data_IF_103857845833
#
_entry.id   IF_103857845833
#
_cell.length_a   1.000
_cell.length_b   1.000
_cell.length_c   1.000
_cell.angle_alpha   90.00
_cell.angle_beta   90.00
_cell.angle_gamma   90.00
#
_symmetry.space_group_name_H-M   'P 1'
#
loop_
_entity.id
_entity.type
_entity.pdbx_description
1 polymer ?
#
# COMPACT_ATOMS: atom_id res chain seq x y z
N UNK A 1 9.55 -5.23 1.15
CA UNK A 1 10.89 -4.51 1.24
C UNK A 1 10.87 -3.58 2.10
N UNK A 2 9.71 -2.40 2.29
CA UNK A 2 9.42 -1.27 4.01
C UNK A 2 9.52 -2.35 4.55
N UNK A 3 8.66 -3.02 5.12
CA UNK A 3 9.02 -3.66 6.74
C UNK A 3 10.31 -4.43 6.83
N UNK A 4 10.83 -5.00 5.88
CA UNK A 4 12.17 -5.57 5.88
C UNK A 4 12.86 -4.43 6.35
N UNK A 5 13.19 -3.41 5.81
CA UNK A 5 14.17 -2.46 5.73
C UNK A 5 13.91 -1.98 7.65
N UNK A 6 12.92 -1.42 7.70
CA UNK A 6 11.95 -0.90 9.00
C UNK A 6 12.56 -1.80 10.04
N UNK A 7 12.61 -3.19 10.23
CA UNK A 7 12.42 -3.85 11.04
C UNK A 7 14.03 -3.99 11.39
N UNK A 8 15.36 -4.38 10.09
CA UNK A 8 16.56 -4.64 10.23
C UNK A 8 17.58 -3.43 10.67
N UNK A 9 16.46 -1.74 9.89
CA UNK A 9 17.33 -0.83 10.39
C UNK A 9 17.23 -0.86 11.84
N UNK A 10 16.04 -1.09 12.15
CA UNK A 10 15.86 -0.69 13.93
C UNK A 10 16.54 -2.07 14.78
N UNK A 11 16.38 -3.14 14.44
CA UNK A 11 17.44 -3.81 14.94
C UNK A 11 18.98 -4.02 15.03
N UNK A 12 19.35 -3.46 14.24
CA UNK A 12 20.52 -3.37 14.19
C UNK A 12 21.28 -2.05 13.97
N UNK A 13 20.58 -1.19 14.16
CA UNK A 13 20.44 0.72 14.30
C UNK A 13 21.27 0.88 13.34
N UNK A 14 20.52 1.05 12.27
CA UNK A 14 21.11 0.81 10.97
C UNK A 14 20.75 2.39 10.29
N UNK A 15 20.76 2.99 10.59
CA UNK A 15 20.12 4.62 10.06
C UNK A 15 19.78 4.52 8.99
N UNK A 16 21.01 3.96 8.12
CA UNK A 16 21.29 4.20 6.67
C UNK A 16 19.83 2.66 6.10
N UNK A 17 19.18 2.12 6.40
CA UNK A 17 18.13 1.06 6.06
C UNK A 17 17.10 2.09 6.50
N UNK A 18 16.57 2.80 7.60
CA UNK A 18 15.87 3.66 7.81
C UNK A 18 15.58 4.79 6.90
N UNK A 19 16.43 4.84 6.41
CA UNK A 19 16.40 6.21 5.03
C UNK A 19 16.00 5.43 3.99
N UNK A 20 16.62 4.10 3.95
CA UNK A 20 15.51 3.29 2.57
C UNK A 20 14.33 3.40 2.61
N UNK A 21 13.96 2.68 3.92
CA UNK A 21 12.82 2.75 4.21
C UNK A 21 11.48 4.13 3.95
N UNK A 22 12.00 5.03 4.43
CA UNK A 22 11.17 5.96 4.54
C UNK A 22 11.41 6.74 2.92
N UNK A 23 12.55 6.63 2.45
CA UNK A 23 12.61 6.71 0.55
C UNK A 23 11.59 5.77 -0.10
N UNK A 24 11.45 4.63 0.05
CA UNK A 24 10.57 3.64 -0.35
C UNK A 24 9.21 4.14 -0.12
N UNK A 25 8.89 4.64 1.16
CA UNK A 25 7.57 4.93 1.81
C UNK A 25 7.00 6.00 0.76
N UNK A 26 7.84 7.08 0.73
CA UNK A 26 7.69 8.56 -0.01
C UNK A 26 7.77 8.00 -1.75
N UNK A 27 8.61 7.12 -2.16
CA UNK A 27 8.08 6.69 -3.78
C UNK A 27 6.64 6.26 -3.98
N UNK A 28 6.27 5.19 -2.62
CA UNK A 28 5.27 4.92 -2.90
C UNK A 28 3.82 5.81 -2.98
N UNK A 29 3.94 6.85 -2.12
CA UNK A 29 3.34 7.44 -2.15
C UNK A 29 2.88 8.77 -3.32
N UNK A 30 4.10 8.98 -3.63
CA UNK A 30 4.34 9.79 -4.71
C UNK A 30 3.77 9.41 -6.09
N UNK A 31 4.17 8.09 -6.28
CA UNK A 31 3.97 7.48 -7.14
C UNK A 31 2.79 6.85 -7.70
N UNK A 32 2.35 6.00 -6.22
CA UNK A 32 1.38 4.99 -6.56
C UNK A 32 0.02 5.32 -5.55
N UNK A 33 0.23 6.25 -5.11
CA UNK A 33 -0.75 6.90 -4.32
C UNK A 33 -1.92 7.52 -5.30
N UNK A 34 -2.81 7.70 -6.05
CA UNK A 34 -3.98 8.66 -6.37
C UNK A 34 -4.59 9.47 -5.61
N UNK A 35 -4.24 10.72 -5.32
CA UNK A 35 -4.85 11.37 -4.41
C UNK A 35 -6.14 12.03 -4.89
N UNK A 36 -6.91 11.77 -6.23
CA UNK A 36 -7.89 12.48 -6.53
C UNK A 36 -8.48 11.18 -6.53
N UNK A 37 -8.64 10.11 -7.05
CA UNK A 37 -9.54 9.10 -6.50
C UNK A 37 -9.64 7.85 -5.41
N UNK A 38 -8.88 8.52 -4.32
CA UNK A 38 -7.86 8.14 -3.21
C UNK A 38 -7.91 6.83 -3.34
N UNK A 39 -7.10 6.43 -4.26
CA UNK A 39 -6.41 4.96 -4.43
C UNK A 39 -5.33 4.60 -4.41
N UNK A 40 -4.73 3.50 -4.12
CA UNK A 40 -3.34 2.73 -4.46
C UNK A 40 -3.52 2.02 -5.57
N UNK A 41 -2.14 2.33 -6.47
CA UNK A 41 -2.13 2.18 -7.90
C UNK A 41 -0.95 0.51 -7.62
N UNK A 42 -1.53 -0.60 -8.57
CA UNK A 42 -0.96 -1.86 -7.98
C UNK A 42 0.66 -2.21 -8.09
N UNK A 43 0.85 -1.34 -9.28
CA UNK A 43 2.08 -1.11 -10.01
C UNK A 43 2.90 0.27 -10.76
N UNK A 44 3.76 0.79 -11.13
CA UNK A 44 4.44 1.27 -11.82
C UNK A 44 5.42 0.38 -12.61
N UNK A 45 5.74 1.03 -13.63
CA UNK A 45 6.68 0.45 -14.67
C UNK A 45 7.99 1.28 -14.91
N UNK A 46 9.53 1.19 -15.21
CA UNK A 46 10.22 1.70 -15.65
C UNK A 46 10.05 2.26 -17.08
N UNK A 47 10.41 2.84 -17.94
CA UNK A 47 9.99 2.88 -19.37
C UNK A 47 11.23 3.19 -19.99
N UNK A 48 11.29 2.87 -20.86
CA UNK A 48 12.71 3.15 -22.00
C UNK A 48 13.27 4.38 -21.37
N UNK A 49 12.94 5.36 -21.50
CA UNK A 49 13.66 6.81 -21.03
C UNK A 49 14.10 6.75 -19.88
N UNK A 50 13.90 6.31 -18.79
CA UNK A 50 13.91 5.84 -17.27
C UNK A 50 12.83 6.43 -16.42
N UNK A 51 11.36 7.02 -17.15
CA UNK A 51 10.73 7.65 -16.44
C UNK A 51 9.82 7.28 -16.06
N UNK A 52 8.85 7.38 -14.99
CA UNK A 52 7.86 6.43 -14.37
C UNK A 52 6.37 6.22 -14.73
N UNK A 53 6.30 4.92 -15.72
CA UNK A 53 4.91 5.02 -16.43
C UNK A 53 4.23 3.59 -15.86
N UNK A 54 2.75 4.24 -16.21
CA UNK A 54 1.34 3.57 -15.98
C UNK A 54 1.06 2.76 -16.66
N UNK A 55 0.40 1.63 -16.82
CA UNK A 55 -0.75 0.84 -17.45
C UNK A 55 -1.79 1.72 -18.03
N UNK A 56 -2.12 1.80 -18.82
CA UNK A 56 -3.32 2.46 -19.31
C UNK A 56 -4.37 1.54 -20.26
N UNK A 57 -5.59 1.31 -19.38
CA UNK A 57 -5.91 1.77 -18.05
C UNK A 57 -5.19 1.52 -16.53
N UNK A 58 -4.76 2.36 -16.02
CA UNK A 58 -4.17 1.75 -14.83
C UNK A 58 -4.69 0.73 -13.73
N UNK A 59 -4.32 0.09 -12.72
CA UNK A 59 -4.87 -1.19 -12.15
C UNK A 59 -4.92 -0.37 -10.99
N UNK A 60 -6.04 -0.68 -10.34
CA UNK A 60 -5.87 -0.16 -9.02
C UNK A 60 -5.79 -1.46 -8.10
N UNK A 61 -5.08 -0.61 -6.77
CA UNK A 61 -4.55 -2.06 -6.01
C UNK A 61 -5.72 -2.99 -5.35
N UNK A 62 -5.49 -4.26 -4.61
CA UNK A 62 -6.30 -4.94 -4.24
C UNK A 62 -6.06 -4.68 -2.68
N UNK A 63 -7.17 -5.40 -2.13
CA UNK A 63 -7.00 -5.71 -0.61
C UNK A 63 -5.78 -5.86 0.03
N UNK A 64 -5.09 -6.56 -0.25
CA UNK A 64 -3.78 -7.14 -0.24
C UNK A 64 -2.33 -5.96 -0.47
N UNK A 65 -2.29 -4.94 -1.40
CA UNK A 65 -1.61 -3.83 -1.72
C UNK A 65 -1.68 -3.26 -0.60
N UNK A 66 -3.15 -2.70 0.12
CA UNK A 66 -3.32 -1.97 1.33
C UNK A 66 -2.86 -2.47 2.70
N UNK A 67 -3.01 -3.77 2.57
CA UNK A 67 -2.65 -4.54 3.78
C UNK A 67 -1.67 -4.56 4.06
N UNK A 68 -0.72 -4.98 3.24
CA UNK A 68 0.85 -4.82 2.98
C UNK A 68 1.47 -3.26 3.48
N UNK A 69 1.07 -2.14 2.22
CA UNK A 69 1.26 -1.02 3.02
C UNK A 69 1.09 -0.34 3.96
N UNK A 70 0.09 -0.63 4.70
CA UNK A 70 -0.53 -0.30 5.79
C UNK A 70 0.97 -1.03 7.08
N UNK A 71 0.74 -2.22 7.02
CA UNK A 71 1.62 -2.87 8.09
C UNK A 71 3.04 -2.35 7.70
N UNK A 72 3.61 -2.03 6.46
CA UNK A 72 4.85 -1.64 6.25
C UNK A 72 5.64 -0.08 6.45
N UNK A 73 4.42 0.47 6.72
CA UNK A 73 3.55 2.08 7.72
C UNK A 73 4.36 2.23 9.24
N UNK A 74 3.33 0.97 9.63
CA UNK A 74 3.29 0.61 10.78
C UNK A 74 5.03 0.50 11.71
N UNK A 75 5.68 -0.42 10.72
CA UNK A 75 6.77 -1.03 10.96
C UNK A 75 7.87 0.28 10.87
N UNK A 76 7.59 1.03 9.88
CA UNK A 76 8.54 1.94 10.16
C UNK A 76 8.02 2.89 11.00
N UNK A 77 6.59 2.82 10.91
CA UNK A 77 6.53 4.32 12.64
C UNK A 77 7.35 3.90 13.38
N UNK A 78 6.68 2.45 13.97
CA UNK A 78 7.53 1.94 15.34
C UNK A 78 9.26 2.00 15.60
N UNK A 79 9.84 1.96 13.79
CA UNK A 79 11.38 1.82 13.65
C UNK A 79 11.60 3.76 14.09
N UNK A 80 10.87 4.49 13.71
CA UNK A 80 11.60 6.00 13.33
C UNK A 80 10.62 6.83 13.83
N UNK A 81 9.80 6.43 14.93
CA UNK A 81 8.63 7.53 15.43
C UNK A 81 8.17 8.90 14.78
N UNK A 82 8.26 8.54 13.32
CA UNK A 82 7.67 9.75 12.85
C UNK A 82 6.24 9.38 12.31
N UNK A 83 5.38 10.32 13.22
CA UNK A 83 4.13 10.77 13.25
C UNK A 83 3.29 10.15 11.60
N UNK A 84 4.38 10.89 10.67
CA UNK A 84 3.81 11.25 9.12
C UNK A 84 3.37 9.52 8.81
N UNK A 85 4.23 8.52 9.01
CA UNK A 85 3.76 7.24 8.77
C UNK A 85 2.85 6.58 8.91
N UNK A 86 2.26 6.94 10.46
CA UNK A 86 0.82 6.76 11.50
C UNK A 86 -0.06 6.98 10.82
N UNK A 87 -0.04 8.87 10.28
CA UNK A 87 -1.27 9.26 9.83
C UNK A 87 -2.04 8.95 8.83
N UNK A 88 -0.62 8.42 7.71
CA UNK A 88 -1.16 7.90 6.14
C UNK A 88 -1.40 6.05 5.99
N UNK A 89 -0.71 5.64 7.46
CA UNK A 89 -1.11 4.38 7.52
C UNK A 89 -2.93 4.39 7.69
N UNK A 90 -3.07 4.74 8.90
CA UNK A 90 -4.65 5.63 8.84
C UNK A 90 -5.53 6.09 7.85
N UNK A 91 -5.07 6.58 7.10
CA UNK A 91 -6.08 7.04 5.69
C UNK A 91 -6.13 5.78 4.63
N UNK A 92 -5.26 5.21 4.74
CA UNK A 92 -5.03 3.86 4.13
C UNK A 92 -5.94 2.86 4.32
N UNK A 93 -5.70 2.89 6.00
CA UNK A 93 -6.45 1.79 6.47
C UNK A 93 -8.41 2.01 6.40
N UNK A 94 -8.72 3.51 6.30
CA UNK A 94 -9.69 4.08 6.33
C UNK A 94 -10.71 3.76 4.61
N UNK A 95 -9.51 3.68 4.24
CA UNK A 95 -9.71 3.59 2.72
C UNK A 95 -10.17 2.20 2.00
N UNK A 96 -9.19 1.22 2.82
CA UNK A 96 -9.46 0.32 2.86
C UNK A 96 -10.94 -0.74 2.85
N UNK A 97 -11.20 0.06 4.54
CA UNK A 97 -12.70 -0.35 4.48
C UNK A 97 -13.34 -0.01 3.69
N UNK A 98 -13.73 1.42 3.39
CA UNK A 98 -14.43 1.72 2.43
C UNK A 98 -14.55 1.01 1.07
N UNK A 99 -13.14 0.23 0.34
CA UNK A 99 -13.12 -0.38 -0.62
C UNK A 99 -13.35 -1.48 -0.71
N UNK A 100 -13.04 -1.98 0.43
CA UNK A 100 -13.19 -3.98 0.48
C UNK A 100 -14.25 -4.48 1.63
N UNK A 101 -14.17 -3.43 2.88
CA UNK A 101 -15.18 -4.03 3.55
C UNK A 101 -16.59 -4.82 3.57
N UNK A 102 -16.71 -5.99 3.97
CA UNK A 102 -18.51 -6.23 3.32
C UNK A 102 -19.08 -6.14 4.83
N UNK A 103 -20.02 -5.12 4.77
CA UNK A 103 -21.30 -5.08 5.73
C UNK A 103 -22.10 -6.06 6.37
N UNK A 104 -22.19 -6.78 5.11
CA UNK A 104 -23.40 -7.82 5.17
C UNK A 104 -23.08 -9.14 5.72
N UNK A 105 -22.05 -9.53 5.45
CA UNK A 105 -21.31 -11.06 5.68
C UNK A 105 -19.51 -10.67 6.75
N UNK A 106 -19.41 -9.77 6.76
CA UNK A 106 -17.76 -9.38 7.14
C UNK A 106 -16.56 -9.91 6.69
N UNK A 107 -15.80 -9.11 6.60
CA UNK A 107 -14.28 -9.51 6.15
C UNK A 107 -14.39 -8.38 5.04
N UNK A 108 -13.00 -9.02 4.39
CA UNK A 108 -12.89 -8.75 3.10
C UNK A 108 -12.73 -9.03 1.72
N UNK A 109 -13.20 -8.40 0.93
CA UNK A 109 -13.53 -8.68 -0.52
C UNK A 109 -11.38 -8.71 -1.11
N UNK A 110 -11.23 -9.64 -1.96
CA UNK A 110 -9.73 -9.37 -2.31
C UNK A 110 -10.01 -7.98 -3.50
N UNK A 111 -11.04 -7.51 -4.09
CA UNK A 111 -11.24 -6.56 -5.14
C UNK A 111 -12.04 -5.48 -4.89
N UNK A 112 -12.28 -4.61 -5.59
CA UNK A 112 -13.32 -3.70 -5.10
C UNK A 112 -14.64 -3.89 -5.70
N UNK A 113 -15.71 -4.81 -5.19
CA UNK A 113 -16.94 -5.16 -5.45
C UNK A 113 -17.53 -4.87 -7.29
N UNK A 114 -17.25 -2.96 -7.32
CA UNK A 114 -17.69 -2.71 -8.64
C UNK A 114 -16.72 -2.94 -9.18
N UNK A 115 -15.72 -3.29 -9.74
CA UNK A 115 -14.76 -4.14 -10.84
C UNK A 115 -15.23 -5.00 -11.37
N UNK A 116 -15.58 -5.66 -12.29
CA UNK A 116 -15.93 -6.76 -13.30
C UNK A 116 -14.35 -7.43 -12.73
N UNK A 117 -15.69 -8.70 -12.87
CA UNK A 117 -15.10 -10.27 -12.45
C UNK A 117 -13.67 -10.70 -13.38
N UNK A 118 -13.13 -9.98 -14.13
CA UNK A 118 -12.04 -10.40 -15.02
C UNK A 118 -10.63 -10.76 -14.62
N UNK A 119 -10.10 -9.62 -13.51
CA UNK A 119 -9.25 -10.27 -12.67
C UNK A 119 -8.85 -10.93 -11.69
N UNK A 120 -10.02 -11.01 -11.03
CA UNK A 120 -10.07 -12.08 -9.91
C UNK A 120 -11.44 -12.32 -9.08
N UNK A 121 -12.16 -13.86 -9.67
CA UNK A 121 -13.29 -13.94 -8.97
C UNK A 121 -13.09 -13.68 -7.47
N UNK A 122 -14.03 -12.60 -6.99
CA UNK A 122 -14.62 -12.44 -5.50
C UNK A 122 -14.19 -13.38 -4.52
N UNK A 123 -13.36 -13.42 -4.09
CA UNK A 123 -12.88 -14.25 -3.07
C UNK A 123 -12.58 -13.52 -1.87
N UNK A 124 -13.59 -13.70 -0.61
CA UNK A 124 -13.72 -12.74 0.62
C UNK A 124 -12.02 -13.36 1.47
N UNK A 125 -11.64 -13.11 1.87
CA UNK A 125 -10.26 -13.33 2.86
C UNK A 125 -11.68 -13.51 4.03
N UNK A 126 -11.33 -14.51 4.20
CA UNK A 126 -12.63 -15.32 5.16
C UNK A 126 -11.70 -15.33 6.92
N UNK A 127 -12.04 -15.54 7.73
CA UNK A 127 -11.68 -16.02 9.34
C UNK A 127 -11.22 -17.56 8.92
#
# INVERSE_FOLDING_TARGET
>A
MLSAYSCVGAVLEDKALLERAAQAANFLKENLWDAERQTVLRSCYRGEDMELQQISPPISGFLDDYAFLVSGLLDLYEASLQTQWLQWAEQLQLRQDVLFWDQQDGGYFCSDPKTPPSCCSSRKVGR
#
